data_IF_064265570080
#
_entry.id   IF_064265570080
#
_cell.length_a   1.000
_cell.length_b   1.000
_cell.length_c   1.000
_cell.angle_alpha   90.00
_cell.angle_beta   90.00
_cell.angle_gamma   90.00
#
_symmetry.space_group_name_H-M   'P 1'
#
loop_
_entity.id
_entity.type
_entity.pdbx_description
1 polymer ?
#
# COMPACT_ATOMS: atom_id res chain seq x y z
N UNK A 1 22.24 -13.50 4.38
CA UNK A 1 22.28 -14.37 3.35
C UNK A 1 20.85 -15.31 2.52
N UNK A 2 20.35 -14.55 1.48
CA UNK A 2 18.89 -14.82 1.50
C UNK A 2 18.30 -14.86 -0.21
N UNK A 3 19.77 -15.09 -1.07
CA UNK A 3 19.45 -14.12 -2.36
C UNK A 3 19.67 -14.65 -3.64
N UNK A 4 20.13 -16.10 -3.49
CA UNK A 4 20.02 -16.98 -4.58
C UNK A 4 19.14 -17.74 -5.11
N UNK A 5 18.51 -18.91 -4.19
CA UNK A 5 17.41 -19.25 -4.40
C UNK A 5 16.52 -18.73 -4.28
N UNK A 6 15.94 -17.35 -4.16
CA UNK A 6 14.30 -16.85 -4.33
C UNK A 6 14.75 -15.90 -5.45
N UNK A 7 15.79 -15.73 -6.15
CA UNK A 7 16.09 -14.96 -7.50
C UNK A 7 15.73 -16.57 -8.80
N UNK A 8 16.58 -17.49 -7.82
CA UNK A 8 16.18 -18.67 -9.10
C UNK A 8 14.82 -19.07 -9.37
N UNK A 9 14.15 -19.03 -8.03
CA UNK A 9 12.69 -19.33 -8.11
C UNK A 9 11.60 -18.51 -8.26
N UNK A 10 12.00 -17.06 -8.39
CA UNK A 10 11.36 -15.98 -9.03
C UNK A 10 11.52 -16.54 -10.45
N UNK A 11 12.85 -16.79 -11.14
CA UNK A 11 12.68 -16.78 -12.59
C UNK A 11 12.32 -18.03 -13.20
N UNK A 12 12.44 -18.81 -12.16
CA UNK A 12 11.83 -20.46 -12.80
C UNK A 12 10.31 -20.27 -12.50
N UNK A 13 9.63 -19.66 -11.75
CA UNK A 13 8.13 -19.44 -11.08
C UNK A 13 7.41 -18.59 -11.94
N UNK A 14 8.05 -17.27 -11.78
CA UNK A 14 7.26 -16.57 -12.43
C UNK A 14 6.81 -15.58 -11.34
N UNK A 15 5.56 -15.50 -12.06
CA UNK A 15 4.29 -14.84 -11.04
C UNK A 15 3.57 -16.14 -10.10
N UNK A 16 3.71 -17.36 -10.41
CA UNK A 16 3.81 -18.58 -9.32
C UNK A 16 4.54 -18.47 -8.51
N UNK A 17 5.69 -18.14 -8.42
CA UNK A 17 6.87 -17.69 -7.32
C UNK A 17 5.99 -16.68 -6.71
N UNK A 18 4.89 -15.56 -6.85
CA UNK A 18 4.60 -14.63 -6.13
C UNK A 18 3.14 -15.13 -5.70
N UNK A 19 2.35 -16.02 -6.15
CA UNK A 19 1.23 -17.00 -5.71
C UNK A 19 1.54 -17.60 -4.67
N UNK A 20 2.85 -18.64 -4.38
CA UNK A 20 2.72 -19.31 -3.48
C UNK A 20 3.34 -18.90 -2.37
N UNK A 21 3.99 -17.61 -2.64
CA UNK A 21 4.42 -17.07 -1.44
C UNK A 21 3.38 -16.46 -1.04
N UNK A 22 2.81 -15.41 -2.27
CA UNK A 22 1.45 -14.57 -1.39
C UNK A 22 0.10 -15.81 -0.62
N UNK A 23 0.36 -17.16 -0.70
CA UNK A 23 -0.91 -17.70 0.09
C UNK A 23 -0.08 -17.94 1.29
N UNK A 24 1.10 -17.90 1.25
CA UNK A 24 1.72 -17.67 2.82
C UNK A 24 1.53 -16.26 3.86
N UNK A 25 0.07 -16.91 4.68
CA UNK A 25 -0.35 -15.28 5.16
C UNK A 25 0.97 -15.01 6.30
N UNK A 26 1.96 -15.23 6.82
CA UNK A 26 3.01 -15.27 7.18
C UNK A 26 3.74 -13.90 7.06
N UNK A 27 3.72 -13.53 5.68
CA UNK A 27 3.79 -12.28 4.65
C UNK A 27 3.23 -11.07 4.63
N UNK A 28 3.61 -10.02 4.68
CA UNK A 28 2.54 -9.09 4.23
C UNK A 28 2.08 -8.90 2.95
N UNK A 29 2.53 -9.21 1.95
CA UNK A 29 2.32 -9.51 0.46
C UNK A 29 1.34 -10.89 0.60
N UNK A 30 1.41 -11.70 1.34
CA UNK A 30 0.71 -12.87 1.24
C UNK A 30 -0.86 -12.29 2.09
N UNK A 31 -0.67 -11.57 3.21
CA UNK A 31 -1.88 -11.04 3.88
C UNK A 31 -2.70 -10.15 2.40
N UNK A 32 -2.09 -9.29 2.28
CA UNK A 32 -2.84 -8.37 1.45
C UNK A 32 -3.51 -8.78 0.39
N UNK A 33 -2.55 -10.16 -0.44
CA UNK A 33 -3.21 -10.54 -1.37
C UNK A 33 -4.69 -11.87 -1.43
N UNK A 34 -4.65 -12.30 0.23
CA UNK A 34 -5.70 -13.18 1.17
C UNK A 34 -6.57 -12.04 0.88
N UNK A 35 -6.30 -11.24 1.57
CA UNK A 35 -7.28 -10.08 2.12
C UNK A 35 -7.93 -8.91 0.47
N UNK A 36 -7.08 -9.20 -0.90
CA UNK A 36 -7.87 -8.95 -1.46
C UNK A 36 -9.15 -9.76 -2.22
N UNK A 37 -8.61 -10.98 -1.88
CA UNK A 37 -9.45 -12.56 -2.34
C UNK A 37 -10.64 -11.80 -1.23
N UNK A 38 -10.44 -12.33 -0.17
CA UNK A 38 -11.84 -11.98 0.45
C UNK A 38 -12.76 -10.92 0.28
N UNK A 39 -12.14 -9.51 -0.29
CA UNK A 39 -12.85 -8.59 -0.25
C UNK A 39 -13.42 -8.39 -1.83
N UNK A 40 -12.70 -9.40 -2.98
CA UNK A 40 -13.51 -9.38 -3.99
C UNK A 40 -14.57 -11.06 -3.95
N UNK A 41 -14.55 -11.91 -3.30
CA UNK A 41 -15.81 -12.64 -2.98
C UNK A 41 -17.00 -11.74 -2.00
N UNK A 42 -16.80 -11.48 -1.23
CA UNK A 42 -17.89 -10.44 -1.01
C UNK A 42 -18.47 -9.51 -1.42
N UNK A 43 -17.72 -9.09 -2.56
CA UNK A 43 -18.21 -8.03 -3.25
C UNK A 43 -19.23 -8.92 -4.62
N UNK A 44 -18.66 -9.87 -4.85
CA UNK A 44 -19.50 -11.02 -5.53
C UNK A 44 -21.07 -11.25 -5.07
N UNK A 45 -21.04 -11.45 -3.84
CA UNK A 45 -22.39 -11.28 -2.85
C UNK A 45 -23.03 -10.48 -2.88
N UNK A 46 -22.16 -9.24 -2.99
CA UNK A 46 -23.05 -7.60 -2.60
C UNK A 46 -23.12 -7.41 -1.42
N UNK A 47 -22.01 -7.86 -0.52
CA UNK A 47 -21.75 -8.20 1.12
C UNK A 47 -21.24 -6.79 1.51
N UNK A 48 -20.04 -6.60 0.44
CA UNK A 48 -19.42 -5.41 0.66
C UNK A 48 -18.74 -4.27 -0.15
N UNK A 49 -17.47 -3.31 -0.47
CA UNK A 49 -17.52 -3.21 -1.54
C UNK A 49 -15.99 -3.45 -1.66
N UNK A 50 -15.67 -3.28 -3.03
CA UNK A 50 -14.24 -3.41 -3.14
C UNK A 50 -13.65 -2.01 -4.53
N UNK A 51 -12.69 -2.44 -4.41
CA UNK A 51 -11.44 -1.86 -5.04
C UNK A 51 -11.32 -0.25 -4.49
N UNK A 52 -10.62 -0.25 -3.11
CA UNK A 52 -10.39 0.66 -2.28
C UNK A 52 -9.48 0.42 -1.31
N UNK A 53 -8.47 1.10 -1.16
CA UNK A 53 -7.17 0.97 -0.63
C UNK A 53 -7.03 2.21 0.50
N UNK A 54 -6.82 1.67 1.81
CA UNK A 54 -6.06 3.18 2.51
C UNK A 54 -4.92 2.87 3.19
N UNK A 55 -4.16 4.00 3.14
CA UNK A 55 -3.02 3.72 3.86
C UNK A 55 -3.02 4.95 4.79
N UNK A 56 -2.43 5.04 6.46
CA UNK A 56 -2.54 5.69 6.73
C UNK A 56 -0.87 5.91 7.39
N UNK A 57 -0.53 6.96 7.06
CA UNK A 57 1.32 6.90 7.20
C UNK A 57 1.90 6.25 6.46
N UNK A 58 2.17 6.98 5.43
CA UNK A 58 3.09 5.99 4.03
C UNK A 58 3.99 6.26 4.26
N UNK A 59 4.58 7.28 4.47
CA UNK A 59 6.04 7.36 4.90
C UNK A 59 6.98 7.06 3.79
N UNK A 60 8.31 6.15 3.83
CA UNK A 60 9.11 5.78 2.88
C UNK A 60 8.25 4.46 1.83
N UNK A 61 7.18 4.79 1.44
CA UNK A 61 6.23 3.37 0.80
C UNK A 61 6.30 2.20 0.93
N UNK A 62 7.14 1.38 1.58
CA UNK A 62 7.26 -0.14 1.81
C UNK A 62 6.12 -0.88 1.65
N UNK A 63 5.25 -0.52 2.33
CA UNK A 63 3.84 -1.19 2.89
C UNK A 63 2.83 -0.93 1.33
N UNK A 64 2.91 0.14 0.69
CA UNK A 64 2.79 0.60 -0.65
C UNK A 64 3.13 0.23 -1.86
N UNK A 65 3.88 -0.01 -1.81
CA UNK A 65 5.10 -1.29 -2.75
C UNK A 65 4.79 -2.86 -2.70
N UNK A 66 4.77 -2.85 -1.91
CA UNK A 66 4.13 -4.43 -1.41
C UNK A 66 2.47 -4.71 -1.56
N UNK A 67 1.48 -4.12 -1.54
CA UNK A 67 0.08 -3.28 -1.82
C UNK A 67 0.17 -3.56 -3.55
N UNK A 68 0.53 -3.05 -3.87
CA UNK A 68 0.73 -2.64 -5.62
C UNK A 68 1.22 -3.60 -6.08
N UNK A 69 2.33 -4.34 -6.18
CA UNK A 69 2.99 -5.79 -6.30
C UNK A 69 1.78 -6.46 -6.46
N UNK A 70 1.29 -7.10 -5.52
CA UNK A 70 0.65 -7.70 -4.75
C UNK A 70 -1.27 -7.56 -5.33
N UNK A 71 -1.47 -6.08 -6.04
CA UNK A 71 -2.73 -5.93 -6.63
C UNK A 71 -2.62 -5.87 -7.79
N UNK A 72 -1.25 -5.91 -8.26
CA UNK A 72 -1.06 -6.11 -10.24
C UNK A 72 -1.37 -7.44 -10.33
N UNK A 73 -1.02 -8.67 -9.29
CA UNK A 73 -0.91 -10.22 -9.71
C UNK A 73 -2.12 -10.46 -9.57
N UNK A 74 -2.72 -10.02 -8.40
CA UNK A 74 -4.30 -10.11 -7.96
C UNK A 74 -5.76 -9.70 -9.39
N UNK A 75 -4.59 -8.07 -9.63
CA UNK A 75 -5.85 -8.40 -10.88
C UNK A 75 -5.38 -8.92 -12.33
N UNK A 76 -4.21 -8.96 -12.58
CA UNK A 76 -3.98 -10.37 -13.65
C UNK A 76 -4.72 -11.22 -13.77
N UNK A 77 -5.00 -12.03 -12.64
CA UNK A 77 -5.62 -12.98 -12.26
C UNK A 77 -7.33 -13.19 -12.50
N UNK A 78 -7.45 -12.19 -11.58
CA UNK A 78 -8.83 -12.07 -11.86
C UNK A 78 -9.23 -10.60 -12.96
N UNK A 79 -8.68 -10.87 -14.17
CA UNK A 79 -9.11 -10.20 -15.35
C UNK A 79 -9.47 -8.58 -15.09
N UNK A 80 -9.11 -8.17 -14.27
CA UNK A 80 -9.29 -6.54 -13.69
C UNK A 80 -8.33 -5.71 -14.01
N UNK A 81 -8.78 -4.22 -14.17
CA UNK A 81 -7.47 -3.39 -14.37
C UNK A 81 -7.51 -2.49 -13.09
N UNK A 82 -5.86 -2.86 -12.88
CA UNK A 82 -5.68 -1.84 -11.70
C UNK A 82 -5.89 -0.53 -11.46
N UNK A 83 -6.31 0.30 -12.44
CA UNK A 83 -6.93 1.66 -12.56
C UNK A 83 -8.41 1.83 -11.80
N UNK A 84 -8.64 0.42 -11.83
CA UNK A 84 -10.24 0.37 -10.95
C UNK A 84 -10.04 0.61 -10.09
N UNK A 85 -8.75 0.42 -8.98
CA UNK A 85 -8.54 0.31 -7.40
C UNK A 85 -8.52 2.24 -7.13
N UNK A 86 -9.04 2.60 -6.56
CA UNK A 86 -9.06 3.67 -6.21
C UNK A 86 -8.07 3.60 -4.54
N UNK A 87 -6.96 4.33 -5.11
CA UNK A 87 -5.85 4.11 -3.49
C UNK A 87 -5.65 5.46 -3.01
N UNK A 88 -6.06 5.64 -1.28
CA UNK A 88 -5.84 7.19 -0.81
C UNK A 88 -4.83 6.93 0.23
N UNK A 89 -3.73 7.81 0.10
CA UNK A 89 -2.50 7.52 0.73
C UNK A 89 -2.27 9.18 1.86
N UNK A 90 -2.89 8.78 3.17
CA UNK A 90 -3.03 10.00 4.17
C UNK A 90 -1.82 10.01 4.77
N UNK A 91 -1.13 11.40 5.17
CA UNK A 91 -0.10 11.37 5.51
C UNK A 91 0.31 12.97 4.89
N UNK A 92 0.83 13.75 6.44
CA UNK A 92 1.19 15.05 6.75
C UNK A 92 2.43 15.40 5.21
N UNK A 93 3.51 14.21 4.99
CA UNK A 93 4.43 14.33 3.81
C UNK A 93 5.53 15.30 4.68
N UNK A 94 5.41 15.57 5.88
CA UNK A 94 6.15 16.53 6.49
C UNK A 94 6.55 15.62 7.96
N UNK A 95 6.40 14.77 8.06
CA UNK A 95 6.80 13.79 9.35
C UNK A 95 6.01 13.95 10.52
N UNK A 96 6.51 13.69 11.84
CA UNK A 96 5.89 13.42 13.17
C UNK A 96 5.34 14.74 13.17
N UNK A 97 4.51 14.97 14.09
CA UNK A 97 3.83 16.06 14.41
C UNK A 97 4.63 16.60 15.43
N UNK A 98 4.77 17.68 16.43
CA UNK A 98 5.03 18.01 17.86
C UNK A 98 3.98 17.53 18.47
N UNK A 99 4.21 16.83 19.71
CA UNK A 99 3.46 16.77 20.90
C UNK A 99 3.81 17.02 22.14
N UNK A 100 2.84 17.23 22.98
CA UNK A 100 3.32 17.41 24.50
C UNK A 100 2.62 16.04 24.83
N UNK A 101 2.32 14.85 24.85
CA UNK A 101 1.37 13.72 24.72
C UNK A 101 2.28 12.71 25.33
N UNK A 102 2.00 12.26 26.62
CA UNK A 102 3.47 11.27 27.41
C UNK A 102 3.60 10.14 26.62
N UNK A 103 2.74 9.23 25.75
CA UNK A 103 3.17 8.35 25.27
C UNK A 103 3.43 8.35 24.62
N UNK A 104 3.68 9.61 23.46
CA UNK A 104 4.42 9.66 22.65
C UNK A 104 6.23 10.54 22.62
N UNK A 105 6.57 10.18 24.39
CA UNK A 105 7.44 10.69 24.58
C UNK A 105 8.59 9.55 24.49
N UNK A 106 9.21 9.49 23.22
CA UNK A 106 9.80 8.48 22.81
C UNK A 106 11.60 9.24 22.04
N UNK A 107 12.36 8.57 21.84
CA UNK A 107 13.59 8.83 21.70
C UNK A 107 13.82 9.51 20.26
N UNK A 108 12.94 8.71 19.72
CA UNK A 108 12.40 8.83 18.09
C UNK A 108 11.46 9.90 17.64
N UNK A 109 10.93 10.28 18.56
CA UNK A 109 9.85 11.19 18.23
C UNK A 109 10.76 12.45 18.06
N UNK A 110 10.74 12.77 16.71
CA UNK A 110 11.10 14.09 17.15
C UNK A 110 10.22 15.33 15.58
N UNK A 111 9.40 16.44 15.78
CA UNK A 111 9.02 16.79 15.15
C UNK A 111 9.65 17.32 13.70
N UNK A 112 8.80 16.60 12.26
CA UNK A 112 9.54 16.52 11.04
C UNK A 112 10.10 15.40 11.19
N UNK A 113 10.41 14.36 12.09
CA UNK A 113 10.99 13.17 12.15
C UNK A 113 10.41 12.36 10.95
N UNK A 114 10.91 11.04 10.67
CA UNK A 114 10.56 10.37 9.47
C UNK A 114 9.85 10.78 8.29
N UNK A 115 10.19 12.01 7.91
CA UNK A 115 9.45 12.90 6.77
C UNK A 115 10.06 12.58 5.14
N UNK A 116 8.51 12.39 4.42
CA UNK A 116 8.87 11.92 3.42
C UNK A 116 8.04 12.53 2.35
N UNK A 117 8.55 13.63 1.33
CA UNK A 117 7.80 14.57 0.36
C UNK A 117 7.07 13.43 -0.50
N UNK A 118 5.89 13.85 -1.34
CA UNK A 118 4.98 13.17 -2.42
C UNK A 118 6.11 12.79 -3.57
N UNK A 119 6.88 13.91 -3.68
CA UNK A 119 7.89 13.52 -4.59
C UNK A 119 9.11 12.41 -4.47
N UNK A 120 9.49 12.47 -3.23
CA UNK A 120 10.72 11.43 -3.37
C UNK A 120 9.24 10.03 -3.02
N UNK A 121 8.75 10.02 -2.30
CA UNK A 121 7.41 8.90 -2.47
C UNK A 121 7.26 8.05 -3.97
N UNK A 122 6.89 9.37 -5.14
CA UNK A 122 6.62 9.04 -6.12
C UNK A 122 8.02 8.64 -6.76
N UNK A 123 9.55 8.86 -6.36
CA UNK A 123 10.73 8.29 -7.06
C UNK A 123 10.45 6.67 -6.67
N UNK A 124 10.50 6.70 -5.64
CA UNK A 124 10.97 5.40 -5.05
C UNK A 124 10.08 4.39 -5.69
N UNK A 125 8.56 4.71 -5.72
CA UNK A 125 7.50 3.73 -6.15
C UNK A 125 8.16 3.29 -8.03
N UNK A 126 8.62 4.81 -8.41
CA UNK A 126 9.08 4.03 -9.89
C UNK A 126 10.19 3.54 -9.96
N UNK A 127 11.00 3.59 -9.59
CA UNK A 127 12.26 3.08 -9.20
C UNK A 127 11.97 2.11 -8.57
N UNK A 128 10.89 1.50 -7.71
CA UNK A 128 10.93 -0.08 -7.70
C UNK A 128 9.60 -0.98 -8.71
N UNK A 129 9.78 -0.12 -10.22
CA UNK A 129 9.12 -0.62 -11.12
C UNK A 129 7.26 -0.42 -11.45
N UNK A 130 7.18 0.55 -10.42
CA UNK A 130 5.67 0.94 -10.44
C UNK A 130 5.48 1.73 -11.33
N UNK A 131 4.52 1.93 -12.16
CA UNK A 131 4.21 2.59 -13.34
C UNK A 131 2.80 3.47 -12.47
N UNK A 132 3.13 4.97 -12.09
CA UNK A 132 2.31 5.84 -11.21
C UNK A 132 1.04 6.28 -12.37
N UNK A 133 1.21 6.28 -13.83
CA UNK A 133 -0.19 6.48 -14.54
C UNK A 133 -1.21 5.50 -14.75
N UNK A 134 -0.80 4.18 -14.69
CA UNK A 134 -1.60 2.94 -14.72
C UNK A 134 -2.67 3.14 -13.05
N UNK A 135 -2.51 4.22 -12.33
CA UNK A 135 -2.78 3.71 -11.17
C UNK A 135 -3.41 4.99 -10.37
N UNK A 136 -5.01 4.54 -9.97
CA UNK A 136 -5.89 5.78 -9.38
C UNK A 136 -5.25 6.19 -7.94
N UNK A 137 -4.74 6.99 -7.46
CA UNK A 137 -3.80 7.48 -6.70
C UNK A 137 -4.15 8.92 -5.93
N UNK A 138 -4.66 8.93 -4.85
CA UNK A 138 -4.53 10.17 -4.23
C UNK A 138 -4.13 9.94 -3.04
N UNK A 139 -3.27 11.34 -3.30
CA UNK A 139 -2.11 11.96 -2.13
C UNK A 139 -3.02 12.96 -1.31
N UNK A 140 -3.58 12.64 0.13
CA UNK A 140 -4.30 13.12 0.74
C UNK A 140 -3.14 13.89 2.11
N UNK A 141 -3.03 14.87 1.84
CA UNK A 141 -1.89 16.43 2.37
C UNK A 141 -3.04 16.71 3.94
N UNK A 142 -2.20 15.96 5.04
CA UNK A 142 -2.44 17.30 6.63
C UNK A 142 -2.44 16.07 7.63
N UNK A 143 -2.72 16.15 9.03
CA UNK A 143 -2.68 15.63 9.82
C UNK A 143 -4.66 14.81 9.70
N UNK A 144 -4.31 13.82 10.58
CA UNK A 144 -5.57 12.64 10.20
C UNK A 144 -6.60 13.37 10.35
N UNK A 145 -7.00 14.03 11.56
CA UNK A 145 -8.31 14.84 12.02
C UNK A 145 -8.62 15.96 10.71
N UNK A 146 -7.83 16.52 10.38
CA UNK A 146 -7.91 17.08 9.77
C UNK A 146 -8.41 16.53 7.89
N UNK A 147 -7.69 15.46 7.61
CA UNK A 147 -7.68 15.22 6.16
C UNK A 147 -8.89 14.18 6.30
N UNK A 148 -9.12 13.51 7.01
CA UNK A 148 -10.62 12.61 7.02
C UNK A 148 -12.07 13.87 7.06
N UNK A 149 -12.28 14.21 6.23
CA UNK A 149 -13.01 14.87 5.76
C UNK A 149 -14.32 13.97 5.22
N UNK A 150 -15.75 14.26 5.19
CA UNK A 150 -17.16 13.85 5.48
C UNK A 150 -17.39 13.69 3.47
N UNK A 151 -16.61 14.59 3.34
CA UNK A 151 -16.91 14.61 1.54
C UNK A 151 -15.68 13.41 0.84
N UNK A 152 -14.61 13.22 1.50
CA UNK A 152 -14.13 11.78 0.92
C UNK A 152 -14.77 10.60 1.08
N UNK A 153 -15.80 10.65 1.89
CA UNK A 153 -16.86 9.58 1.84
C UNK A 153 -17.51 9.03 0.62
N UNK A 154 -17.57 10.22 -0.16
CA UNK A 154 -18.38 10.16 -1.44
C UNK A 154 -17.19 10.02 -2.57
N UNK A 155 -16.26 9.92 -2.34
CA UNK A 155 -15.19 10.06 -3.34
C UNK A 155 -15.02 8.62 -3.65
#
# INVERSE_FOLDING_TARGET
MTNIFVRILKKVLGDDYHLIHAHNIQSVDGWFYSSLNRQYELANVNSAPFGTFYEFGTGGGVNLIKFLSTLKIFCKKNNLQISDYRIFLFDTFEGLPKTDLVEDKHIQWEEGGIAFSIEKLKKILTDAGINLNDLNIRFIKGNFSDSLTPELRDE
#
